data_IF_635353062660
#
_entry.id   IF_635353062660
#
_cell.length_a   1.000
_cell.length_b   1.000
_cell.length_c   1.000
_cell.angle_alpha   90.00
_cell.angle_beta   90.00
_cell.angle_gamma   90.00
#
_symmetry.space_group_name_H-M   'P 1'
#
loop_
_entity.id
_entity.type
_entity.pdbx_description
1 polymer ?
#
# COMPACT_ATOMS: atom_id res chain seq x y z
N UNK A 1 -0.67 4.14 19.15
CA UNK A 1 -1.78 4.79 18.25
C UNK A 1 -2.48 3.54 17.30
N UNK A 2 -3.54 3.49 17.34
CA UNK A 2 -4.66 2.36 16.86
C UNK A 2 -5.48 2.91 15.60
N UNK A 3 -4.65 4.05 14.56
CA UNK A 3 -5.70 4.32 13.71
C UNK A 3 -4.92 4.04 12.35
N UNK A 4 -6.23 3.13 11.43
CA UNK A 4 -5.73 2.65 9.95
C UNK A 4 -6.37 3.44 9.45
N UNK A 5 -5.89 4.81 8.79
CA UNK A 5 -6.62 5.49 7.74
C UNK A 5 -6.74 4.69 6.27
N UNK A 6 -7.81 4.34 5.85
CA UNK A 6 -8.00 3.87 4.36
C UNK A 6 -8.68 5.34 3.60
N UNK A 7 -7.83 5.25 2.69
CA UNK A 7 -8.06 6.18 1.36
C UNK A 7 -9.05 4.88 0.44
N UNK A 8 -9.35 5.42 0.20
CA UNK A 8 -10.81 4.66 -1.17
C UNK A 8 -11.80 6.03 -2.36
N UNK A 9 -12.16 5.78 -3.16
CA UNK A 9 -12.13 7.14 -4.26
C UNK A 9 -13.18 7.56 -3.69
N UNK A 10 -13.62 7.62 -2.64
CA UNK A 10 -15.28 8.87 -2.48
C UNK A 10 -14.71 9.03 -0.66
N UNK A 11 -12.79 9.21 -0.57
CA UNK A 11 -13.03 10.00 0.91
C UNK A 11 -11.82 9.21 1.58
N UNK A 12 -11.61 9.26 2.50
CA UNK A 12 -10.74 8.86 4.02
C UNK A 12 -12.11 8.09 5.27
N UNK A 13 -11.51 7.08 5.41
CA UNK A 13 -12.11 6.77 7.06
C UNK A 13 -11.16 6.58 7.49
N UNK A 14 -11.32 6.33 9.32
CA UNK A 14 -10.48 5.77 9.91
C UNK A 14 -11.14 4.94 10.63
N UNK A 15 -10.39 3.37 10.22
CA UNK A 15 -10.91 2.23 10.80
C UNK A 15 -9.55 2.37 12.02
N UNK A 16 -10.50 1.74 13.48
CA UNK A 16 -10.11 0.97 14.55
C UNK A 16 -9.49 -0.21 14.43
N UNK A 17 -9.61 -0.87 13.41
CA UNK A 17 -8.41 -2.85 12.82
C UNK A 17 -7.27 -1.82 12.71
N UNK A 18 -6.19 -3.31 13.38
CA UNK A 18 -5.38 -2.48 13.36
C UNK A 18 -4.92 -3.10 12.06
N UNK A 19 -3.30 -2.63 11.43
CA UNK A 19 -2.94 -3.28 9.96
C UNK A 19 -3.12 -4.52 9.74
N UNK A 20 -2.39 -5.49 11.39
CA UNK A 20 -2.16 -6.60 11.03
C UNK A 20 -3.28 -7.63 11.31
N UNK A 21 -4.60 -7.24 11.73
CA UNK A 21 -6.08 -7.67 12.07
C UNK A 21 -6.49 -7.41 10.40
N UNK A 22 -6.25 -6.26 9.71
CA UNK A 22 -6.75 -6.40 8.08
C UNK A 22 -5.88 -7.34 7.05
N UNK A 23 -4.37 -7.23 7.31
CA UNK A 23 -3.65 -8.08 6.22
C UNK A 23 -3.92 -9.50 7.01
N UNK A 24 -4.36 -10.36 8.08
CA UNK A 24 -4.85 -11.48 8.00
C UNK A 24 -6.25 -11.43 7.85
N UNK A 25 -7.24 -10.60 7.50
CA UNK A 25 -8.71 -10.70 7.19
C UNK A 25 -8.62 -11.16 5.69
N UNK A 26 -7.57 -9.86 5.36
CA UNK A 26 -7.96 -9.81 3.64
C UNK A 26 -6.49 -10.51 3.46
N UNK A 27 -5.84 -11.29 3.11
CA UNK A 27 -4.05 -11.54 2.73
C UNK A 27 -4.07 -11.17 1.37
N UNK A 28 -5.33 -11.67 0.73
CA UNK A 28 -5.10 -11.61 -1.26
C UNK A 28 -5.83 -10.18 -1.60
N UNK A 29 -6.47 -9.50 -0.55
CA UNK A 29 -6.82 -7.99 -0.86
C UNK A 29 -6.02 -7.09 -0.72
N UNK A 30 -4.95 -6.82 0.55
CA UNK A 30 -4.12 -6.07 0.64
C UNK A 30 -2.30 -6.15 0.67
N UNK A 31 -1.87 -5.64 0.23
CA UNK A 31 -0.30 -5.78 0.47
C UNK A 31 0.69 -4.70 1.40
N UNK A 32 1.43 -5.41 2.06
CA UNK A 32 2.24 -4.64 3.04
C UNK A 32 3.27 -3.77 2.44
N UNK A 33 3.32 -2.57 2.35
CA UNK A 33 4.27 -1.64 1.30
C UNK A 33 4.93 -1.01 2.54
N UNK A 34 4.57 -1.03 3.39
CA UNK A 34 5.63 0.05 5.02
C UNK A 34 4.54 -0.99 5.98
N UNK A 35 5.72 -0.55 7.16
CA UNK A 35 5.27 -0.87 8.08
C UNK A 35 4.03 -0.12 9.36
N UNK A 36 3.56 0.84 8.34
CA UNK A 36 2.12 1.34 8.76
C UNK A 36 1.40 1.45 7.39
N UNK A 37 1.65 0.87 6.40
CA UNK A 37 0.83 0.80 5.08
C UNK A 37 0.61 0.32 4.87
N UNK A 38 -0.67 -0.12 4.44
CA UNK A 38 -1.23 -1.52 3.41
C UNK A 38 -2.03 -0.80 1.83
N UNK A 39 -1.82 -1.73 1.34
CA UNK A 39 -2.41 -1.00 -0.64
C UNK A 39 -3.32 -1.92 -0.53
N UNK A 40 -4.71 -1.70 -1.04
CA UNK A 40 -5.66 -2.76 -1.78
C UNK A 40 -4.82 -3.17 -3.23
N UNK A 41 -4.21 -4.34 -2.93
CA UNK A 41 -3.61 -4.98 -4.58
C UNK A 41 -4.27 -4.62 -5.80
N UNK A 42 -6.06 -4.70 -5.95
CA UNK A 42 -6.68 -4.17 -6.82
C UNK A 42 -6.22 -2.61 -7.35
N UNK A 43 -5.48 -1.83 -6.61
CA UNK A 43 -5.49 -0.52 -7.12
C UNK A 43 -4.10 0.04 -7.34
N UNK A 44 -2.79 -1.22 -7.10
CA UNK A 44 -1.26 -1.05 -7.59
C UNK A 44 -1.60 -1.41 -8.94
N UNK A 45 -0.99 0.76 -9.58
CA UNK A 45 -0.87 0.65 -10.99
C UNK A 45 1.02 -0.11 -11.43
N UNK A 46 2.23 0.29 -10.38
CA UNK A 46 3.36 0.48 -9.99
C UNK A 46 4.15 0.86 -9.03
N UNK A 47 5.30 1.13 -9.65
CA UNK A 47 6.54 1.66 -8.67
C UNK A 47 6.76 2.44 -9.19
N UNK A 48 7.18 3.82 -8.66
CA UNK A 48 8.06 5.04 -8.94
C UNK A 48 9.05 5.18 -8.18
N UNK A 49 10.11 6.04 -8.98
CA UNK A 49 11.17 6.59 -7.75
C UNK A 49 11.11 8.07 -7.89
N UNK A 50 11.12 8.17 -6.49
CA UNK A 50 10.91 9.67 -6.59
C UNK A 50 12.27 10.52 -6.61
N UNK A 51 12.45 11.87 -6.85
CA UNK A 51 14.03 12.38 -7.08
C UNK A 51 14.29 12.62 -5.92
N UNK A 52 13.94 12.26 -5.07
CA UNK A 52 15.22 11.56 -3.73
C UNK A 52 15.19 10.39 -2.96
N UNK A 53 15.22 9.42 -4.28
CA UNK A 53 15.25 8.50 -4.31
C UNK A 53 14.80 7.17 -3.62
N UNK A 54 13.64 7.78 -3.28
CA UNK A 54 12.56 7.05 -2.30
C UNK A 54 12.19 6.14 -3.81
N UNK A 55 11.39 4.93 -2.99
CA UNK A 55 10.39 4.21 -3.83
C UNK A 55 8.95 4.38 -3.90
N UNK A 56 8.40 5.08 -4.54
CA UNK A 56 6.46 5.59 -4.37
C UNK A 56 5.72 4.72 -4.68
N UNK A 57 4.38 4.17 -4.44
CA UNK A 57 3.43 3.09 -4.79
C UNK A 57 2.80 3.72 -5.95
N UNK A 58 2.21 3.62 -7.30
CA UNK A 58 1.35 4.02 -7.93
C UNK A 58 0.31 3.51 -7.51
N UNK A 59 -0.90 4.06 -7.51
CA UNK A 59 -2.12 3.91 -6.75
C UNK A 59 -3.22 4.80 -7.76
N UNK A 60 -4.04 3.43 -8.19
CA UNK A 60 -5.40 3.93 -9.30
C UNK A 60 -6.71 4.97 -8.47
N UNK A 61 -7.00 5.88 -8.96
CA UNK A 61 -7.97 6.59 -8.75
C UNK A 61 -7.59 7.09 -7.21
N UNK A 62 -6.41 7.18 -6.78
CA UNK A 62 -5.73 8.13 -5.87
C UNK A 62 -4.61 8.60 -6.15
N UNK A 63 -4.09 10.32 -5.41
CA UNK A 63 -2.94 11.02 -5.81
C UNK A 63 -2.58 10.79 -4.58
N UNK A 64 -2.71 9.72 -3.87
CA UNK A 64 -1.82 9.23 -2.67
C UNK A 64 -0.43 8.13 -3.48
N UNK A 65 0.36 8.66 -2.79
CA UNK A 65 1.64 8.18 -3.39
C UNK A 65 2.30 7.26 -2.01
N UNK A 66 2.04 6.25 -1.56
CA UNK A 66 2.45 5.61 -0.31
C UNK A 66 4.20 5.08 -0.35
N UNK A 67 4.92 6.08 0.35
CA UNK A 67 6.61 5.37 0.25
C UNK A 67 6.59 3.97 0.40
N UNK A 68 7.66 3.13 -0.03
CA UNK A 68 7.85 1.42 0.17
C UNK A 68 9.12 1.66 0.58
N UNK A 69 8.86 1.03 1.66
CA UNK A 69 10.27 0.88 2.91
C UNK A 69 10.74 0.05 1.80
N UNK A 70 12.42 0.20 2.39
CA UNK A 70 13.43 -0.77 1.16
C UNK A 70 13.66 -2.11 1.94
N UNK A 71 13.20 -2.54 2.83
CA UNK A 71 12.50 -3.81 3.21
C UNK A 71 11.32 -4.53 2.37
N UNK A 72 10.34 -3.55 2.32
CA UNK A 72 9.56 -4.11 1.52
C UNK A 72 9.62 -4.05 -0.12
N UNK A 73 10.39 -3.39 -0.03
CA UNK A 73 10.65 -2.62 -2.10
C UNK A 73 10.93 -4.30 -3.12
N UNK A 74 11.78 -5.34 -2.28
CA UNK A 74 11.84 -6.46 -3.13
C UNK A 74 10.87 -6.89 -3.32
N UNK A 75 9.57 -7.15 -2.47
CA UNK A 75 8.43 -8.06 -1.83
C UNK A 75 7.13 -7.30 -3.12
N UNK A 76 7.14 -6.23 -2.59
CA UNK A 76 6.36 -5.28 -3.86
C UNK A 76 6.97 -5.40 -5.01
N UNK A 77 8.21 -5.28 -5.69
CA UNK A 77 8.37 -5.45 -6.79
C UNK A 77 8.39 -7.01 -7.24
N UNK A 78 8.49 -7.85 -6.74
CA UNK A 78 8.65 -8.98 -6.99
C UNK A 78 6.64 -9.08 -7.25
N UNK A 79 5.65 -8.63 -6.31
CA UNK A 79 4.45 -8.94 -6.73
C UNK A 79 4.12 -8.12 -7.96
N UNK A 80 4.59 -6.65 -8.47
CA UNK A 80 4.39 -6.16 -9.40
C UNK A 80 4.29 -7.17 -10.29
N UNK A 81 5.43 -7.63 -10.13
CA UNK A 81 6.22 -8.24 -11.81
C UNK A 81 5.49 -9.96 -11.87
N UNK A 82 4.74 -10.21 -10.93
CA UNK A 82 3.65 -11.63 -10.80
C UNK A 82 2.58 -11.47 -11.28
N UNK A 83 2.21 -9.84 -11.22
CA UNK A 83 0.74 -9.44 -11.70
C UNK A 83 0.72 -8.99 -12.52
N UNK A 84 1.70 -8.58 -13.60
CA UNK A 84 2.08 -8.04 -15.12
C UNK A 84 2.55 -8.71 -15.98
#
# INVERSE_FOLDING_TARGET
DKYTTVHYSDGKTVLNDSLVDLERRFPDAFLRVHRNTLVAISRIRGLQKSSGGRNLLLLEGTDFQPEVSRRQLSAVRRFIKEQM
#
